data_IF_608024186190
#
_entry.id   IF_608024186190
#
_cell.length_a   1.000
_cell.length_b   1.000
_cell.length_c   1.000
_cell.angle_alpha   90.00
_cell.angle_beta   90.00
_cell.angle_gamma   90.00
#
_symmetry.space_group_name_H-M   'P 1'
#
loop_
_entity.id
_entity.type
_entity.pdbx_description
1 polymer ?
#
# COMPACT_ATOMS: atom_id res chain seq x y z
N UNK A 1 -34.30 13.91 -14.45
CA UNK A 1 -33.38 12.91 -14.33
C UNK A 1 -32.77 12.62 -16.17
N UNK A 2 -32.49 13.79 -17.05
CA UNK A 2 -33.23 14.04 -18.32
C UNK A 2 -31.76 14.01 -19.23
N UNK A 3 -30.67 13.22 -19.07
CA UNK A 3 -29.81 13.24 -19.75
C UNK A 3 -29.85 12.14 -20.13
N UNK A 4 -30.09 10.80 -21.15
CA UNK A 4 -29.44 9.63 -21.71
C UNK A 4 -27.92 10.21 -21.83
N UNK A 5 -27.42 9.51 -20.70
CA UNK A 5 -25.80 9.48 -20.83
C UNK A 5 -25.82 8.36 -21.31
N UNK A 6 -24.72 8.22 -22.37
CA UNK A 6 -24.65 6.56 -23.14
C UNK A 6 -23.16 6.05 -22.22
N UNK A 7 -23.41 5.35 -21.00
CA UNK A 7 -22.19 5.24 -19.97
C UNK A 7 -21.63 4.39 -20.80
N UNK A 8 -22.03 3.27 -21.51
CA UNK A 8 -20.59 2.77 -22.48
C UNK A 8 -19.79 3.17 -23.72
N UNK A 9 -20.02 4.52 -23.87
CA UNK A 9 -18.79 5.62 -24.58
C UNK A 9 -17.82 5.59 -23.45
N UNK A 10 -17.63 5.30 -22.59
CA UNK A 10 -16.63 5.63 -21.39
C UNK A 10 -16.33 7.17 -21.33
N UNK A 11 -17.09 8.00 -21.27
CA UNK A 11 -17.57 9.33 -21.25
C UNK A 11 -17.17 9.66 -19.25
N UNK A 12 -16.07 10.42 -18.89
CA UNK A 12 -15.52 10.71 -17.90
C UNK A 12 -16.76 11.28 -17.48
N UNK A 13 -17.43 10.58 -15.76
CA UNK A 13 -18.59 11.75 -14.76
C UNK A 13 -18.34 12.77 -14.21
N UNK A 14 -19.23 14.07 -14.32
CA UNK A 14 -18.74 15.17 -13.35
C UNK A 14 -18.95 14.86 -12.19
N UNK A 15 -18.61 15.22 -11.04
CA UNK A 15 -18.48 15.22 -9.10
C UNK A 15 -20.13 15.32 -9.11
N UNK A 16 -21.56 15.34 -9.62
CA UNK A 16 -22.46 15.89 -9.66
C UNK A 16 -23.21 14.39 -9.75
N UNK A 17 -22.42 13.76 -11.04
CA UNK A 17 -23.20 12.54 -11.68
C UNK A 17 -22.93 11.53 -10.33
N UNK A 18 -21.37 11.49 -10.37
CA UNK A 18 -20.77 10.67 -9.01
C UNK A 18 -21.92 10.65 -7.84
N UNK A 19 -22.00 11.92 -7.44
CA UNK A 19 -22.61 11.62 -6.04
C UNK A 19 -24.35 11.81 -6.19
N UNK A 20 -25.14 11.20 -7.27
CA UNK A 20 -26.11 10.92 -7.57
C UNK A 20 -26.30 9.92 -7.33
N UNK A 21 -25.44 8.73 -7.39
CA UNK A 21 -25.56 7.43 -7.51
C UNK A 21 -25.46 6.62 -6.01
N UNK A 22 -24.72 7.83 -4.71
CA UNK A 22 -24.64 7.56 -3.56
C UNK A 22 -26.00 7.61 -2.83
N UNK A 23 -26.89 8.42 -3.66
CA UNK A 23 -28.37 8.40 -2.91
C UNK A 23 -29.10 7.23 -3.70
N UNK A 24 -29.02 6.60 -4.65
CA UNK A 24 -29.41 6.31 -5.35
C UNK A 24 -30.13 4.60 -4.60
N UNK A 25 -31.38 4.08 -4.27
CA UNK A 25 -32.16 3.27 -3.95
C UNK A 25 -32.28 1.64 -4.73
N UNK A 26 -32.04 2.30 -6.32
CA UNK A 26 -32.17 1.44 -7.28
C UNK A 26 -30.60 0.23 -6.96
N UNK A 27 -29.92 -0.11 -6.06
CA UNK A 27 -28.82 -1.03 -6.05
C UNK A 27 -28.21 -1.97 -7.23
N UNK A 28 -29.75 -2.64 -7.65
CA UNK A 28 -29.27 -4.04 -8.83
C UNK A 28 -29.28 -3.14 -9.65
N UNK A 29 -30.29 -2.37 -10.45
CA UNK A 29 -29.61 -1.31 -11.86
C UNK A 29 -28.36 -0.53 -11.42
N UNK A 30 -27.83 -0.40 -10.54
CA UNK A 30 -26.40 0.41 -10.42
C UNK A 30 -25.29 -0.65 -10.62
N UNK A 31 -26.10 -1.90 -10.04
CA UNK A 31 -24.56 -3.49 -10.47
C UNK A 31 -24.85 -3.53 -11.52
N UNK A 32 -25.90 -4.01 -11.88
CA UNK A 32 -25.98 -4.26 -13.79
C UNK A 32 -25.32 -3.48 -14.36
N UNK A 33 -25.58 -1.76 -14.45
CA UNK A 33 -24.37 -0.91 -15.20
C UNK A 33 -22.99 -1.17 -14.54
N UNK A 34 -22.54 -1.01 -13.30
CA UNK A 34 -21.33 -1.60 -13.31
C UNK A 34 -20.41 -2.68 -13.91
N UNK A 35 -21.39 -3.86 -13.80
CA UNK A 35 -20.98 -5.06 -14.68
C UNK A 35 -20.76 -4.68 -16.07
N UNK A 36 -21.44 -4.22 -16.87
CA UNK A 36 -21.74 -3.68 -18.00
C UNK A 36 -20.37 -2.85 -18.44
N UNK A 37 -20.07 -1.73 -17.44
CA UNK A 37 -19.11 -1.09 -17.90
C UNK A 37 -17.46 -1.58 -17.47
N UNK A 38 -17.63 -2.77 -16.79
CA UNK A 38 -16.60 -3.67 -16.38
C UNK A 38 -16.17 -4.20 -17.41
N UNK A 39 -16.82 -5.24 -17.53
CA UNK A 39 -16.94 -6.53 -19.19
C UNK A 39 -16.77 -5.73 -20.39
N UNK A 40 -17.03 -4.06 -20.70
CA UNK A 40 -16.33 -3.50 -21.84
C UNK A 40 -15.19 -3.03 -21.81
N UNK A 41 -14.71 -2.63 -20.43
CA UNK A 41 -13.33 -1.96 -20.05
C UNK A 41 -12.56 -3.09 -20.22
N UNK A 42 -12.63 -4.36 -19.26
CA UNK A 42 -11.53 -5.15 -18.65
C UNK A 42 -12.23 -6.75 -19.08
N UNK A 43 -13.37 -6.72 -19.48
CA UNK A 43 -13.61 -8.30 -20.05
C UNK A 43 -13.83 -9.12 -18.64
N UNK A 44 -13.86 -10.12 -18.63
CA UNK A 44 -14.72 -10.95 -17.35
C UNK A 44 -13.13 -11.65 -16.52
N UNK A 45 -12.31 -11.52 -17.33
CA UNK A 45 -10.51 -12.50 -16.69
C UNK A 45 -10.10 -11.58 -15.42
N UNK A 46 -10.20 -11.98 -14.31
CA UNK A 46 -9.37 -11.11 -12.93
C UNK A 46 -8.44 -11.79 -12.90
N UNK A 47 -7.41 -10.54 -13.26
CA UNK A 47 -5.95 -10.73 -12.68
C UNK A 47 -5.62 -10.72 -11.15
N UNK A 48 -4.52 -11.20 -10.62
CA UNK A 48 -3.72 -11.00 -9.30
C UNK A 48 -2.32 -11.27 -9.01
N UNK A 49 -1.67 -10.37 -8.25
CA UNK A 49 -0.43 -10.66 -8.34
C UNK A 49 -0.50 -10.81 -6.53
N UNK A 50 0.47 -12.13 -6.71
CA UNK A 50 0.99 -12.82 -5.24
C UNK A 50 1.78 -11.75 -4.64
N UNK A 51 1.77 -11.30 -3.07
CA UNK A 51 2.56 -10.43 -2.62
C UNK A 51 2.49 -11.11 -1.19
N UNK A 52 4.19 -10.61 -0.70
CA UNK A 52 4.63 -10.85 0.68
C UNK A 52 4.58 -9.92 1.29
N UNK A 53 4.19 -9.42 2.53
CA UNK A 53 3.93 -8.88 3.20
C UNK A 53 4.95 -8.54 4.50
N UNK A 54 5.82 -7.38 4.22
CA UNK A 54 7.03 -6.50 4.95
C UNK A 54 6.64 -5.73 5.37
N UNK A 55 6.37 -5.38 6.95
CA UNK A 55 6.18 -4.63 7.58
C UNK A 55 7.19 -3.94 7.92
N UNK A 56 7.93 -3.13 7.95
CA UNK A 56 9.63 -2.71 7.50
C UNK A 56 9.45 -2.29 9.34
N UNK A 57 8.25 -0.84 9.16
CA UNK A 57 8.05 -0.64 10.59
C UNK A 57 6.68 -0.22 11.22
N UNK A 58 6.20 -0.61 12.29
CA UNK A 58 4.76 -0.39 12.97
C UNK A 58 4.54 1.09 13.41
N UNK A 59 6.05 1.49 13.68
CA UNK A 59 5.77 3.47 14.08
C UNK A 59 5.40 3.96 13.23
N UNK A 60 4.57 5.32 13.66
CA UNK A 60 3.75 5.95 12.53
C UNK A 60 4.15 7.62 13.82
N UNK A 61 4.46 8.86 12.77
CA UNK A 61 4.46 10.05 12.98
C UNK A 61 2.96 10.68 13.94
N UNK A 62 2.18 10.05 12.74
CA UNK A 62 0.23 10.20 12.90
C UNK A 62 -0.52 9.76 14.03
N UNK A 63 -1.40 9.74 14.37
CA UNK A 63 -2.29 9.49 15.43
C UNK A 63 -3.83 9.07 14.38
N UNK A 64 -3.85 7.99 13.49
CA UNK A 64 -4.72 8.10 12.63
C UNK A 64 -5.77 7.38 13.60
N UNK A 65 -7.11 7.27 14.38
CA UNK A 65 -7.80 6.79 14.83
C UNK A 65 -8.54 5.16 14.47
N UNK A 66 -8.50 5.03 13.46
CA UNK A 66 -8.89 3.76 12.60
C UNK A 66 -7.91 3.03 12.08
N UNK A 67 -6.66 3.43 12.68
CA UNK A 67 -5.23 2.48 12.07
C UNK A 67 -4.99 1.62 13.27
N UNK A 68 -5.14 0.37 13.03
CA UNK A 68 -4.60 -0.63 13.54
C UNK A 68 -3.23 -1.41 13.48
N UNK A 69 -2.41 -0.86 12.42
CA UNK A 69 -1.04 -1.29 12.18
C UNK A 69 -0.24 -0.55 12.91
N UNK A 70 0.07 0.51 13.02
CA UNK A 70 0.66 1.75 13.97
C UNK A 70 0.91 0.84 15.40
N UNK A 71 1.65 0.98 16.16
CA UNK A 71 1.89 0.53 17.56
C UNK A 71 2.81 1.74 17.77
N UNK A 72 2.58 2.22 19.22
CA UNK A 72 3.28 2.49 20.25
C UNK A 72 4.57 2.32 20.50
N UNK A 73 5.87 2.97 20.60
CA UNK A 73 7.24 1.96 20.53
C UNK A 73 7.12 1.03 22.02
N UNK A 74 6.75 1.13 22.68
CA UNK A 74 6.41 0.56 23.95
C UNK A 74 5.90 -1.46 23.95
N UNK A 75 5.11 -0.97 22.66
CA UNK A 75 4.52 -2.44 21.88
C UNK A 75 5.74 -3.67 21.31
N UNK A 76 6.80 -2.95 21.06
CA UNK A 76 7.65 -3.03 20.07
C UNK A 76 9.20 -3.60 20.32
N UNK A 77 9.38 -4.55 20.03
CA UNK A 77 11.00 -4.87 20.46
C UNK A 77 11.65 -4.36 19.81
N UNK A 78 11.79 -3.59 18.43
CA UNK A 78 12.11 -2.81 18.18
C UNK A 78 11.42 -1.40 16.64
N UNK A 79 12.24 -0.79 16.24
CA UNK A 79 11.63 0.66 15.71
C UNK A 79 11.07 -0.26 14.22
N UNK A 80 12.55 -0.88 13.36
CA UNK A 80 12.45 -1.32 11.58
C UNK A 80 12.68 -2.79 12.28
N UNK A 81 12.33 -3.49 11.02
CA UNK A 81 12.90 -4.80 10.92
C UNK A 81 14.33 -4.77 10.76
N UNK A 82 15.33 -5.64 11.14
CA UNK A 82 16.89 -5.74 10.31
C UNK A 82 16.46 -6.63 8.92
N UNK A 83 18.03 -5.83 8.60
CA UNK A 83 17.78 -6.69 6.67
C UNK A 83 18.07 -8.17 6.90
N UNK A 84 18.13 -9.14 7.62
CA UNK A 84 18.40 -10.02 8.04
C UNK A 84 16.68 -10.92 7.93
N UNK A 85 15.93 -9.93 8.52
CA UNK A 85 14.10 -10.24 8.90
C UNK A 85 13.79 -10.14 7.47
N UNK A 86 13.77 -8.70 7.11
CA UNK A 86 13.26 -8.07 5.70
C UNK A 86 13.74 -9.50 4.79
N UNK A 87 14.59 -10.20 4.58
CA UNK A 87 15.54 -11.30 3.71
C UNK A 87 14.44 -12.61 3.40
N UNK A 88 13.89 -12.35 5.28
CA UNK A 88 13.61 -14.08 5.62
C UNK A 88 12.32 -13.97 5.03
N UNK A 89 11.38 -13.10 5.32
CA UNK A 89 10.25 -12.63 4.83
C UNK A 89 10.11 -12.83 3.64
N UNK A 90 11.24 -12.11 2.59
CA UNK A 90 11.07 -12.20 1.18
C UNK A 90 11.30 -13.64 0.68
N UNK A 91 12.42 -14.14 0.69
CA UNK A 91 12.24 -15.62 1.02
C UNK A 91 11.06 -16.56 0.84
N UNK A 92 10.36 -16.87 2.41
CA UNK A 92 9.44 -16.83 2.58
C UNK A 92 8.53 -16.59 1.40
N UNK A 93 8.53 -15.69 1.14
CA UNK A 93 7.52 -15.28 -0.12
C UNK A 93 7.83 -15.42 -1.59
N UNK A 94 9.11 -15.51 -1.83
CA UNK A 94 9.61 -16.38 -3.03
C UNK A 94 9.12 -17.73 -3.02
N UNK A 95 9.33 -18.49 -1.67
CA UNK A 95 9.05 -20.04 -1.97
C UNK A 95 8.01 -20.10 -1.83
N UNK A 96 6.64 -18.86 -1.64
CA UNK A 96 5.64 -19.51 -1.75
C UNK A 96 4.76 -19.13 -3.28
N UNK A 97 5.56 -18.68 -4.11
CA UNK A 97 5.64 -18.45 -5.20
C UNK A 97 4.77 -17.34 -5.65
N UNK A 98 5.41 -15.84 -4.64
CA UNK A 98 5.17 -14.64 -4.52
C UNK A 98 5.79 -13.70 -5.94
N UNK A 99 5.40 -12.74 -6.55
CA UNK A 99 6.08 -12.04 -7.41
C UNK A 99 6.19 -10.14 -7.24
N UNK A 100 5.60 -9.89 -5.41
CA UNK A 100 5.90 -8.64 -5.02
C UNK A 100 6.34 -8.79 -3.41
N UNK A 101 7.04 -8.09 -3.41
CA UNK A 101 7.37 -7.81 -2.16
C UNK A 101 6.87 -6.29 -1.34
N UNK A 102 5.47 -6.43 -0.27
CA UNK A 102 4.94 -5.27 -0.29
C UNK A 102 5.63 -4.66 0.86
N UNK A 103 6.50 -3.72 0.82
CA UNK A 103 6.61 -2.93 2.45
C UNK A 103 5.93 -1.90 2.54
N UNK A 104 5.44 -2.36 3.90
CA UNK A 104 4.63 -1.38 4.34
C UNK A 104 5.16 -0.73 5.98
N UNK A 105 4.89 0.46 5.89
CA UNK A 105 5.34 0.91 7.08
C UNK A 105 4.65 2.19 7.47
N UNK A 106 4.72 2.96 8.46
CA UNK A 106 4.18 4.47 9.21
C UNK A 106 5.07 5.89 8.37
N UNK A 107 4.67 6.53 8.55
CA UNK A 107 4.88 7.98 7.54
C UNK A 107 6.43 8.45 9.04
N UNK A 108 7.57 8.65 8.77
CA UNK A 108 8.50 9.33 9.08
C UNK A 108 8.32 9.65 10.58
N UNK A 109 8.62 7.93 11.16
CA UNK A 109 8.31 7.93 12.83
C UNK A 109 9.62 8.19 13.56
N UNK A 110 10.74 8.78 12.96
CA UNK A 110 12.01 9.40 13.11
C UNK A 110 11.82 11.33 13.55
N UNK A 111 10.86 11.34 12.85
CA UNK A 111 9.93 12.78 13.01
C UNK A 111 9.11 12.82 14.83
N UNK A 112 9.04 11.53 14.94
CA UNK A 112 8.53 11.80 16.62
C UNK A 112 9.25 11.26 17.72
N UNK A 113 9.28 9.70 17.34
CA UNK A 113 10.02 9.15 18.21
C UNK A 113 11.71 8.60 18.26
N UNK A 114 12.08 9.22 19.25
CA UNK A 114 13.82 9.00 19.11
C UNK A 114 14.09 7.56 18.95
N UNK A 115 13.50 6.46 19.42
CA UNK A 115 14.13 5.24 19.05
C UNK A 115 13.76 5.07 17.83
N UNK A 116 13.23 5.71 17.00
CA UNK A 116 13.47 5.21 15.25
C UNK A 116 14.71 5.92 15.19
N UNK A 117 14.83 7.30 15.37
CA UNK A 117 16.30 8.06 14.50
C UNK A 117 17.16 7.06 15.41
N UNK A 118 17.72 6.41 16.76
CA UNK A 118 18.45 6.04 17.28
C UNK A 118 18.66 4.59 16.15
N UNK A 119 17.42 4.12 15.84
CA UNK A 119 17.40 2.68 15.55
C UNK A 119 17.82 2.96 13.76
N UNK A 120 17.75 3.82 13.19
CA UNK A 120 17.77 4.14 11.66
C UNK A 120 19.38 4.43 11.84
N UNK A 121 19.55 5.20 12.58
CA UNK A 121 21.67 5.55 13.20
C UNK A 121 22.20 4.16 13.45
N UNK A 122 21.66 3.67 13.40
CA UNK A 122 22.40 2.17 14.47
C UNK A 122 22.34 1.43 12.90
N UNK A 123 21.62 1.55 11.91
CA UNK A 123 21.13 0.86 10.57
C UNK A 123 22.19 1.24 9.41
N UNK A 124 22.69 2.62 9.48
CA UNK A 124 23.33 3.64 8.45
C UNK A 124 22.91 4.61 7.98
N UNK A 125 20.91 4.57 7.98
CA UNK A 125 20.09 5.09 7.58
C UNK A 125 19.95 6.41 8.28
N UNK A 126 19.55 7.88 8.00
CA UNK A 126 19.41 8.57 8.44
C UNK A 126 17.74 9.24 8.55
N UNK A 127 17.09 8.13 7.32
CA UNK A 127 15.63 8.46 7.37
C UNK A 127 14.82 7.09 6.92
N UNK A 128 13.65 7.15 7.29
CA UNK A 128 13.02 5.78 7.16
C UNK A 128 12.81 5.28 5.19
N UNK A 129 12.74 6.48 4.48
CA UNK A 129 13.28 6.12 3.18
C UNK A 129 14.18 5.86 2.12
N UNK A 130 15.26 6.24 3.39
CA UNK A 130 16.58 5.72 2.88
C UNK A 130 16.69 4.14 3.41
N UNK A 131 16.34 4.09 4.23
CA UNK A 131 16.66 2.41 4.86
C UNK A 131 15.07 1.57 3.85
N UNK A 132 14.66 2.16 3.29
CA UNK A 132 13.00 1.38 3.02
C UNK A 132 13.66 1.08 1.64
N UNK A 133 14.58 2.25 0.72
CA UNK A 133 15.32 1.84 -0.58
C UNK A 133 16.11 1.03 -0.61
N UNK A 134 17.53 1.04 0.72
CA UNK A 134 18.37 -0.27 1.41
C UNK A 134 17.21 -1.23 0.71
N UNK A 135 16.55 -1.64 1.74
CA UNK A 135 15.99 -3.04 1.90
C UNK A 135 14.99 -3.60 0.30
N UNK A 136 14.16 -2.32 -0.09
CA UNK A 136 13.89 -2.92 -1.08
C UNK A 136 14.83 -3.30 -2.49
N UNK A 137 15.93 -2.40 -2.59
CA UNK A 137 17.25 -2.73 -3.19
C UNK A 137 17.95 -4.53 -2.91
N UNK A 138 17.68 -4.55 -1.41
CA UNK A 138 18.32 -6.32 -1.25
C UNK A 138 17.25 -7.37 -1.43
N UNK A 139 15.82 -6.60 -1.16
CA UNK A 139 14.83 -8.07 -1.49
C UNK A 139 14.79 -7.87 -2.88
N UNK A 140 14.67 -6.95 -4.32
CA UNK A 140 14.84 -7.52 -5.41
C UNK A 140 16.30 -8.39 -5.87
N UNK A 141 17.66 -7.91 -5.21
CA UNK A 141 18.56 -8.46 -5.36
C UNK A 141 18.99 -10.11 -5.25
N UNK A 142 18.26 -10.18 -3.83
CA UNK A 142 18.53 -11.48 -3.42
C UNK A 142 17.26 -12.63 -4.32
N UNK A 143 15.85 -11.87 -4.00
CA UNK A 143 14.55 -12.98 -4.83
C UNK A 143 13.84 -12.87 -5.88
N UNK A 144 14.39 -11.38 -6.66
CA UNK A 144 14.14 -11.20 -7.56
C UNK A 144 12.83 -10.91 -7.51
N UNK A 145 11.68 -10.33 -5.75
CA UNK A 145 10.28 -10.08 -5.75
C UNK A 145 10.58 -8.75 -6.16
N UNK A 146 9.29 -8.20 -6.90
CA UNK A 146 9.21 -6.50 -7.34
C UNK A 146 8.96 -6.33 -6.38
N UNK A 147 9.60 -4.72 -5.84
CA UNK A 147 9.66 -3.80 -4.66
C UNK A 147 8.16 -3.14 -4.73
N UNK A 148 7.27 -3.69 -4.04
CA UNK A 148 5.90 -2.85 -3.72
C UNK A 148 5.78 -1.74 -2.47
N UNK A 149 6.12 -0.39 -2.82
CA UNK A 149 6.51 0.33 -1.54
C UNK A 149 5.08 0.99 -1.25
N UNK A 150 4.68 1.07 -0.10
CA UNK A 150 4.13 1.95 0.79
C UNK A 150 4.40 2.87 1.92
N UNK A 151 5.03 4.04 1.10
CA UNK A 151 5.63 4.52 2.44
C UNK A 151 5.01 5.98 3.13
N UNK A 152 4.01 6.03 2.79
CA UNK A 152 3.62 7.82 3.53
C UNK A 152 3.59 8.59 2.24
N UNK A 153 3.98 9.47 3.15
CA UNK A 153 4.05 11.00 2.48
C UNK A 153 5.67 11.03 1.98
N UNK A 154 5.97 11.06 0.50
CA UNK A 154 7.23 11.06 0.00
C UNK A 154 7.08 12.82 -0.20
N UNK A 155 8.48 13.11 -0.25
CA UNK A 155 8.78 14.66 -0.70
C UNK A 155 9.90 14.40 -1.85
N UNK A 156 9.30 15.20 -2.83
CA UNK A 156 9.71 15.17 -3.78
C UNK A 156 11.27 15.55 -4.19
N UNK A 157 12.22 14.27 -5.12
CA UNK A 157 13.36 13.88 -5.35
C UNK A 157 14.18 14.96 -5.87
#
# INVERSE_FOLDING_TARGET
MDKEFDWLKGDRLSSIDAFSFAETEDLFGLLELAEKVRDQGYGRNITYSKKVFIPLTQLCRDVCHYCTFSQPPRNLQKAFLSPEEVLEIAIQGQQAGCKEALFTLGDKPELRYEVARKELEKLGCKTTLEYLKEMAALVFKETGLLPHLNPGVMSAA
#
